data_IF_732341139366
#
_entry.id   IF_732341139366
#
_cell.length_a   1.000
_cell.length_b   1.000
_cell.length_c   1.000
_cell.angle_alpha   90.00
_cell.angle_beta   90.00
_cell.angle_gamma   90.00
#
_symmetry.space_group_name_H-M   'P 1'
#
loop_
_entity.id
_entity.type
_entity.pdbx_description
1 polymer ?
#
# COMPACT_ATOMS: atom_id res chain seq x y z
N UNK A 1 3.12 -25.95 -40.01
CA UNK A 1 1.91 -25.37 -39.33
C UNK A 1 1.38 -25.73 -37.99
N UNK A 2 1.19 -26.57 -37.75
CA UNK A 2 0.48 -26.94 -35.99
C UNK A 2 1.41 -26.73 -35.22
N UNK A 3 2.69 -26.82 -35.36
CA UNK A 3 4.31 -27.01 -34.52
C UNK A 3 3.96 -24.83 -34.37
N UNK A 4 3.62 -24.19 -35.37
CA UNK A 4 3.48 -22.56 -35.44
C UNK A 4 2.18 -22.03 -34.33
N UNK A 5 1.13 -22.97 -34.15
CA UNK A 5 -0.28 -22.46 -33.77
C UNK A 5 0.28 -22.73 -32.25
N UNK A 6 0.95 -24.22 -32.13
CA UNK A 6 1.39 -24.25 -30.57
C UNK A 6 2.12 -23.45 -30.03
N UNK A 7 3.47 -22.78 -30.75
CA UNK A 7 4.36 -21.43 -30.57
C UNK A 7 3.15 -20.68 -30.13
N UNK A 8 2.37 -19.79 -31.38
CA UNK A 8 1.70 -19.06 -30.39
C UNK A 8 0.94 -19.29 -29.45
N UNK A 9 0.34 -20.27 -28.98
CA UNK A 9 -0.47 -20.41 -27.84
C UNK A 9 0.25 -20.30 -26.68
N UNK A 10 1.54 -20.93 -26.71
CA UNK A 10 2.17 -20.48 -25.29
C UNK A 10 2.95 -19.65 -25.25
N UNK A 11 2.86 -18.90 -26.56
CA UNK A 11 3.57 -17.27 -26.18
C UNK A 11 2.46 -16.18 -25.55
N UNK A 12 1.40 -16.31 -26.31
CA UNK A 12 0.23 -15.88 -25.72
C UNK A 12 -0.29 -16.02 -24.00
N UNK A 13 -0.46 -17.55 -23.67
CA UNK A 13 -0.27 -18.23 -22.17
C UNK A 13 0.99 -17.77 -21.43
N UNK A 14 2.15 -17.54 -21.79
CA UNK A 14 3.57 -16.59 -20.91
C UNK A 14 2.77 -15.60 -21.06
N UNK A 15 2.67 -14.55 -21.95
CA UNK A 15 2.22 -13.17 -21.77
C UNK A 15 0.83 -12.83 -20.72
N UNK A 16 0.07 -13.64 -21.02
CA UNK A 16 -0.92 -13.30 -19.93
C UNK A 16 -0.55 -14.04 -18.56
N UNK A 17 0.43 -14.58 -18.07
CA UNK A 17 1.02 -14.93 -16.63
C UNK A 17 2.11 -14.17 -16.33
N UNK A 18 2.65 -13.38 -17.35
CA UNK A 18 3.93 -12.77 -16.98
C UNK A 18 4.35 -11.41 -15.93
N UNK A 19 3.11 -10.85 -15.77
CA UNK A 19 2.82 -9.92 -14.71
C UNK A 19 3.20 -10.58 -13.43
N UNK A 20 3.33 -12.04 -13.00
CA UNK A 20 3.73 -12.74 -11.74
C UNK A 20 5.00 -12.49 -11.79
N UNK A 21 5.23 -13.63 -12.68
CA UNK A 21 7.04 -14.20 -12.72
C UNK A 21 7.78 -13.41 -13.21
N UNK A 22 7.44 -12.06 -13.51
CA UNK A 22 8.31 -11.07 -13.70
C UNK A 22 8.49 -10.29 -12.54
N UNK A 23 7.38 -10.03 -11.86
CA UNK A 23 7.29 -9.48 -10.38
C UNK A 23 8.42 -9.93 -9.23
N UNK A 24 8.30 -11.02 -9.10
CA UNK A 24 9.13 -12.72 -8.79
C UNK A 24 10.54 -12.87 -8.83
N UNK A 25 10.75 -12.87 -10.28
CA UNK A 25 12.06 -12.81 -10.56
C UNK A 25 12.93 -12.18 -10.61
N UNK A 26 14.08 -12.57 -10.05
CA UNK A 26 14.81 -10.73 -9.98
C UNK A 26 15.14 -10.74 -11.40
N UNK A 27 16.02 -11.23 -12.01
CA UNK A 27 16.17 -10.79 -13.41
C UNK A 27 15.33 -9.74 -14.19
N UNK A 28 14.13 -9.96 -14.13
CA UNK A 28 13.85 -9.02 -15.19
C UNK A 28 13.62 -7.53 -14.51
N UNK A 29 14.06 -6.66 -14.80
CA UNK A 29 13.69 -5.14 -14.47
C UNK A 29 12.46 -4.55 -14.45
N UNK A 30 12.27 -3.61 -13.19
CA UNK A 30 11.16 -3.15 -13.17
C UNK A 30 10.31 -2.47 -14.96
N UNK A 31 11.21 -2.10 -15.93
CA UNK A 31 10.87 -1.88 -16.61
C UNK A 31 9.88 -2.35 -17.64
N UNK A 32 10.77 -3.71 -17.88
CA UNK A 32 9.59 -5.09 -18.34
C UNK A 32 7.97 -4.90 -17.59
N UNK A 33 7.94 -5.21 -16.82
CA UNK A 33 6.72 -4.79 -16.13
C UNK A 33 5.93 -3.76 -16.46
N UNK A 34 6.57 -2.48 -16.39
CA UNK A 34 5.39 -1.51 -17.00
C UNK A 34 5.56 -1.60 -18.67
N UNK A 35 6.45 -2.00 -19.66
CA UNK A 35 6.13 -2.49 -20.93
C UNK A 35 5.13 -3.83 -20.84
N UNK A 36 4.79 -4.47 -20.23
CA UNK A 36 4.57 -5.90 -20.21
C UNK A 36 3.27 -5.15 -20.01
N UNK A 37 2.58 -3.91 -19.20
CA UNK A 37 1.41 -3.17 -18.83
C UNK A 37 0.76 -3.67 -20.27
N UNK A 38 1.14 -2.58 -21.05
CA UNK A 38 1.14 -2.17 -22.47
C UNK A 38 0.82 -2.54 -23.54
N UNK A 39 1.49 -3.88 -23.73
CA UNK A 39 1.70 -5.13 -24.91
C UNK A 39 0.94 -5.68 -24.53
N UNK A 40 0.42 -6.47 -23.17
CA UNK A 40 -0.31 -8.07 -22.81
C UNK A 40 -1.96 -8.02 -23.55
N UNK A 41 -2.01 -6.62 -23.75
CA UNK A 41 -3.47 -6.97 -23.95
C UNK A 41 -3.96 -6.73 -25.26
N UNK A 42 -3.08 -6.22 -25.87
CA UNK A 42 -3.01 -6.13 -27.44
C UNK A 42 -2.41 -7.30 -28.22
N UNK A 43 -1.49 -7.53 -27.64
CA UNK A 43 -0.71 -8.78 -28.44
C UNK A 43 -1.47 -9.82 -28.08
N UNK A 44 -1.93 -9.97 -27.12
CA UNK A 44 -2.68 -11.23 -26.76
C UNK A 44 -3.84 -11.83 -27.90
N UNK A 45 -4.86 -10.57 -27.85
CA UNK A 45 -5.25 -10.36 -28.61
C UNK A 45 -5.23 -10.84 -30.65
N UNK A 46 -4.59 -9.92 -30.75
CA UNK A 46 -3.74 -10.07 -31.86
C UNK A 46 -3.80 -11.53 -32.21
N UNK A 47 -2.67 -11.77 -31.48
CA UNK A 47 -2.51 -13.82 -31.37
C UNK A 47 -3.60 -14.60 -31.68
N UNK A 48 -4.97 -14.16 -30.45
CA UNK A 48 -5.87 -14.96 -30.73
C UNK A 48 -6.87 -14.93 -31.85
N UNK A 49 -6.79 -13.50 -32.37
CA UNK A 49 -7.54 -13.29 -33.66
C UNK A 49 -6.90 -13.95 -34.62
N UNK A 50 -5.52 -13.86 -34.69
CA UNK A 50 -4.89 -14.26 -36.02
C UNK A 50 -4.82 -15.97 -35.89
N UNK A 51 -5.18 -16.84 -35.03
CA UNK A 51 -5.03 -17.75 -34.83
C UNK A 51 -6.46 -18.44 -35.59
N UNK A 52 -7.91 -17.54 -35.23
CA UNK A 52 -8.83 -18.14 -35.71
C UNK A 52 -9.01 -17.41 -37.02
N UNK A 53 -8.58 -16.32 -37.52
CA UNK A 53 -8.38 -16.06 -39.07
C UNK A 53 -7.68 -17.33 -39.88
N UNK A 54 -6.46 -18.17 -39.13
CA UNK A 54 -5.75 -19.10 -39.60
C UNK A 54 -6.52 -20.33 -40.23
N UNK A 55 -6.87 -20.62 -38.64
CA UNK A 55 -8.47 -21.62 -38.66
C UNK A 55 -9.43 -21.25 -40.19
N UNK A 56 -9.84 -20.36 -39.86
CA UNK A 56 -10.91 -19.76 -40.92
C UNK A 56 -10.22 -20.16 -42.54
N UNK A 57 -8.83 -19.95 -42.87
CA UNK A 57 -8.67 -20.05 -44.34
C UNK A 57 -8.16 -21.41 -44.66
N UNK A 58 -7.84 -22.46 -43.57
CA UNK A 58 -7.54 -23.79 -43.40
C UNK A 58 -8.62 -24.59 -44.05
N UNK A 59 -9.75 -24.47 -43.30
CA UNK A 59 -11.25 -24.59 -43.33
C UNK A 59 -11.84 -24.80 -44.66
N UNK A 60 -11.80 -23.41 -45.37
CA UNK A 60 -12.18 -22.93 -46.86
C UNK A 60 -11.32 -23.45 -47.61
N UNK A 61 -9.98 -23.45 -47.55
CA UNK A 61 -9.15 -24.64 -48.18
C UNK A 61 -9.17 -26.16 -48.52
N UNK A 62 -9.45 -26.97 -46.77
CA UNK A 62 -9.46 -27.98 -47.06
C UNK A 62 -10.60 -28.40 -47.19
N UNK A 63 -12.02 -27.71 -46.69
CA UNK A 63 -13.13 -28.41 -46.66
C UNK A 63 -14.00 -28.98 -45.41
N UNK A 64 -13.12 -28.98 -44.35
CA UNK A 64 -13.59 -30.04 -43.66
C UNK A 64 -12.29 -29.23 -42.45
N UNK A 65 -13.13 -28.98 -40.81
CA UNK A 65 -12.45 -28.31 -39.56
C UNK A 65 -11.44 -29.01 -39.46
N UNK A 66 -10.30 -28.24 -39.22
CA UNK A 66 -8.72 -28.46 -38.82
C UNK A 66 -8.57 -28.93 -37.27
N UNK A 67 -9.65 -29.99 -36.69
CA UNK A 67 -9.77 -30.59 -34.80
C UNK A 67 -8.27 -30.39 -34.42
N UNK A 68 -6.72 -30.45 -35.12
CA UNK A 68 -5.73 -30.13 -33.86
C UNK A 68 -6.01 -28.61 -33.70
N UNK A 69 -6.42 -27.76 -34.17
CA UNK A 69 -6.17 -26.21 -34.39
C UNK A 69 -7.16 -26.01 -32.47
N UNK A 70 -8.04 -26.76 -32.17
CA UNK A 70 -8.97 -26.63 -31.17
C UNK A 70 -7.76 -26.58 -29.78
N UNK A 71 -6.91 -27.43 -29.45
CA UNK A 71 -6.39 -27.06 -28.44
C UNK A 71 -5.61 -25.91 -28.13
N UNK A 72 -4.75 -25.59 -29.43
CA UNK A 72 -4.10 -24.22 -29.67
C UNK A 72 -4.84 -22.93 -29.18
N UNK A 73 -6.13 -22.83 -30.20
CA UNK A 73 -6.79 -22.32 -29.55
C UNK A 73 -7.50 -21.56 -28.38
N UNK A 74 -7.81 -23.02 -27.84
CA UNK A 74 -8.26 -22.82 -26.28
C UNK A 74 -6.88 -22.47 -25.63
N UNK A 75 -6.07 -22.83 -25.64
CA UNK A 75 -4.66 -22.41 -24.77
C UNK A 75 -4.33 -20.67 -25.47
N UNK A 76 -4.58 -20.07 -26.17
CA UNK A 76 -4.59 -18.67 -26.52
C UNK A 76 -5.73 -18.18 -25.76
N UNK A 77 -6.62 -18.56 -25.97
CA UNK A 77 -7.91 -18.16 -25.07
C UNK A 77 -7.69 -18.05 -23.63
N UNK A 78 -7.49 -18.83 -23.49
CA UNK A 78 -6.91 -18.76 -21.80
C UNK A 78 -5.71 -17.96 -21.80
N UNK A 79 -4.58 -17.59 -22.31
CA UNK A 79 -4.13 -16.67 -22.22
C UNK A 79 -4.32 -15.37 -21.78
N UNK A 80 -5.37 -15.23 -23.04
CA UNK A 80 -6.29 -13.84 -23.22
C UNK A 80 -7.00 -13.91 -22.13
N UNK A 81 -7.80 -14.54 -21.18
CA UNK A 81 -8.42 -14.76 -20.14
C UNK A 81 -7.53 -14.41 -18.80
N UNK A 82 -5.89 -14.97 -18.64
CA UNK A 82 -4.82 -14.80 -17.92
C UNK A 82 -4.18 -13.54 -17.76
N UNK A 83 -4.45 -12.38 -18.90
CA UNK A 83 -3.85 -11.67 -19.39
C UNK A 83 -4.62 -10.20 -17.94
N UNK A 84 -6.00 -10.97 -18.15
CA UNK A 84 -6.59 -9.70 -17.45
C UNK A 84 -6.68 -10.26 -15.69
N UNK A 85 -6.60 -11.62 -15.27
CA UNK A 85 -6.62 -12.03 -14.38
C UNK A 85 -5.86 -12.27 -13.75
N UNK A 86 -4.61 -12.38 -14.18
CA UNK A 86 -3.64 -12.63 -13.49
C UNK A 86 -2.56 -11.57 -12.79
N UNK A 87 -2.74 -9.77 -13.47
CA UNK A 87 -2.38 -8.90 -12.85
C UNK A 87 -2.86 -7.96 -12.15
N UNK A 88 -2.01 -7.55 -11.64
CA UNK A 88 -2.64 -6.90 -10.22
C UNK A 88 -3.25 -5.82 -9.98
N UNK A 89 -3.76 -4.98 -10.84
CA UNK A 89 -4.40 -3.82 -11.49
C UNK A 89 -6.00 -4.77 -10.92
N UNK A 90 -6.05 -6.10 -11.31
CA UNK A 90 -7.47 -6.37 -11.17
C UNK A 90 -7.79 -7.21 -9.85
N UNK A 91 -6.51 -8.12 -9.57
CA UNK A 91 -6.35 -9.17 -8.52
C UNK A 91 -6.69 -7.91 -7.37
N UNK A 92 -6.19 -6.73 -7.38
CA UNK A 92 -6.38 -6.10 -6.02
C UNK A 92 -6.53 -4.89 -6.64
N UNK A 93 -8.19 -4.52 -7.06
CA UNK A 93 -9.09 -3.30 -7.80
C UNK A 93 -8.92 -2.54 -6.32
N UNK A 94 -8.37 -0.97 -7.15
CA UNK A 94 -8.62 0.27 -5.89
C UNK A 94 -9.99 0.87 -6.40
N UNK A 95 -10.46 0.78 -4.94
CA UNK A 95 -11.32 2.23 -4.91
C UNK A 95 -11.44 3.41 -4.70
N UNK A 96 -12.36 3.30 -5.90
CA UNK A 96 -12.15 5.14 -6.32
C UNK A 96 -13.69 5.79 -5.21
N UNK A 97 -13.45 7.19 -4.91
CA UNK A 97 -14.33 7.97 -4.28
C UNK A 97 -15.10 6.96 -3.44
N UNK A 98 -15.18 6.09 -2.35
CA UNK A 98 -16.06 5.46 -1.73
C UNK A 98 -16.75 6.25 -0.56
N UNK A 99 -18.19 5.96 -0.59
CA UNK A 99 -19.14 5.88 0.25
C UNK A 99 -18.96 6.80 1.63
N UNK A 100 -19.09 6.99 2.30
CA UNK A 100 -19.19 7.71 3.76
C UNK A 100 -20.25 7.43 4.60
N UNK A 101 -19.87 6.80 5.66
CA UNK A 101 -20.96 6.76 6.68
C UNK A 101 -20.89 7.72 7.59
N UNK A 102 -22.02 8.76 8.26
CA UNK A 102 -22.39 9.52 8.89
C UNK A 102 -23.28 8.83 10.19
N UNK A 103 -24.03 7.70 10.09
CA UNK A 103 -24.07 7.13 10.92
C UNK A 103 -23.88 5.73 11.32
N UNK A 104 -22.72 5.41 12.41
CA UNK A 104 -21.81 4.37 12.92
C UNK A 104 -22.83 3.03 13.58
N UNK A 105 -24.17 3.14 13.81
CA UNK A 105 -25.00 2.26 14.25
C UNK A 105 -25.07 0.75 13.77
N UNK A 106 -24.94 0.82 12.79
CA UNK A 106 -25.27 -0.60 12.14
C UNK A 106 -23.64 -1.07 10.96
N UNK A 107 -22.58 -0.13 11.51
CA UNK A 107 -21.58 -0.24 10.71
C UNK A 107 -20.77 -1.81 11.42
N UNK A 108 -20.17 -2.92 10.57
CA UNK A 108 -19.93 -3.77 11.19
C UNK A 108 -18.55 -4.05 11.73
N UNK A 109 -18.15 -2.68 13.00
CA UNK A 109 -16.69 -2.79 12.94
C UNK A 109 -17.11 -2.89 14.49
N UNK A 110 -15.82 -3.79 14.85
CA UNK A 110 -15.87 -3.98 16.55
C UNK A 110 -14.79 -2.50 17.67
N UNK A 111 -15.09 -2.81 18.49
CA UNK A 111 -14.75 -1.37 19.52
C UNK A 111 -13.05 -1.38 19.08
N UNK A 112 -12.32 -2.97 19.29
CA UNK A 112 -10.74 -2.65 18.90
C UNK A 112 -10.38 -2.88 17.32
N UNK A 113 -11.46 -2.81 16.81
CA UNK A 113 -10.58 -2.80 15.18
C UNK A 113 -9.95 -1.22 15.06
N UNK A 114 -8.69 -1.63 14.32
CA UNK A 114 -7.96 -0.31 13.68
C UNK A 114 -8.12 0.18 12.49
N UNK A 115 -8.02 1.29 12.68
CA UNK A 115 -8.51 2.47 11.75
C UNK A 115 -7.25 3.45 11.48
N UNK A 116 -7.54 3.35 9.89
CA UNK A 116 -6.49 4.56 9.64
C UNK A 116 -7.37 5.78 9.54
N UNK A 117 -6.97 6.96 9.80
CA UNK A 117 -7.69 8.18 10.42
C UNK A 117 -6.81 9.02 9.51
N UNK A 118 -7.04 9.60 8.61
CA UNK A 118 -6.53 10.98 7.94
C UNK A 118 -7.51 12.04 8.08
N UNK A 119 -6.39 12.96 8.55
CA UNK A 119 -6.97 14.67 8.64
C UNK A 119 -6.51 14.97 7.92
N UNK A 120 -7.40 15.93 6.88
CA UNK A 120 -6.67 16.53 5.74
C UNK A 120 -7.78 17.60 5.06
N UNK A 121 -7.02 18.73 4.73
CA UNK A 121 -7.90 20.00 4.47
C UNK A 121 -9.14 20.07 4.92
N UNK A 122 -9.48 20.14 6.48
CA UNK A 122 -10.27 20.43 7.54
C UNK A 122 -11.20 18.80 7.82
N UNK A 123 -10.66 17.91 6.67
CA UNK A 123 -12.19 16.60 6.86
C UNK A 123 -11.37 15.60 7.59
N UNK A 124 -11.70 15.05 8.66
CA UNK A 124 -11.90 13.41 9.36
C UNK A 124 -12.07 12.75 8.53
N UNK A 125 -11.45 11.07 7.61
CA UNK A 125 -12.29 10.35 7.45
C UNK A 125 -11.50 9.06 7.76
N UNK A 126 -12.28 8.09 8.11
CA UNK A 126 -11.32 7.07 8.53
C UNK A 126 -11.73 5.69 7.87
N UNK A 127 -11.11 4.96 7.78
CA UNK A 127 -10.75 3.59 6.86
C UNK A 127 -10.52 2.42 8.10
N UNK A 128 -11.30 1.37 8.16
CA UNK A 128 -10.78 0.18 8.42
C UNK A 128 -9.36 -0.45 7.97
N UNK A 129 -8.51 -1.06 8.94
CA UNK A 129 -7.39 -1.28 8.05
C UNK A 129 -7.71 -2.60 7.50
N UNK A 130 -8.60 -3.65 7.67
CA UNK A 130 -9.03 -4.81 7.05
C UNK A 130 -10.00 -4.57 5.36
N UNK A 131 -10.69 -3.43 5.22
CA UNK A 131 -10.68 -2.91 4.06
C UNK A 131 -9.83 -1.89 3.61
N UNK A 132 -8.80 -1.49 3.93
CA UNK A 132 -7.63 -0.99 3.42
C UNK A 132 -6.59 -2.19 2.73
N UNK A 133 -6.35 -3.06 3.44
CA UNK A 133 -5.97 -4.35 3.37
C UNK A 133 -5.97 -5.28 1.95
N UNK A 134 -7.60 -5.37 2.35
CA UNK A 134 -8.49 -5.93 0.94
C UNK A 134 -7.82 -5.21 -0.11
N UNK A 135 -8.53 -4.02 -0.69
CA UNK A 135 -8.20 -3.42 -1.69
C UNK A 135 -6.98 -2.49 -2.14
N UNK A 136 -5.86 -2.60 -1.19
CA UNK A 136 -4.81 -2.26 -1.20
C UNK A 136 -4.50 -0.59 -1.64
N UNK A 137 -5.46 -0.06 -2.27
CA UNK A 137 -5.52 1.29 -2.66
C UNK A 137 -6.93 1.67 -2.42
N UNK A 138 -7.10 2.59 -1.81
CA UNK A 138 -8.34 3.87 -1.67
C UNK A 138 -7.75 5.32 -2.14
N UNK A 139 -8.54 5.25 -3.24
CA UNK A 139 -8.24 6.75 -3.67
C UNK A 139 -10.17 7.54 -3.05
N UNK A 140 -9.63 8.41 -2.13
CA UNK A 140 -10.60 9.53 -2.00
C UNK A 140 -10.44 10.84 -2.09
N UNK A 141 -11.49 11.78 -1.53
CA UNK A 141 -11.75 13.07 -1.59
C UNK A 141 -11.77 13.74 -0.25
N UNK A 142 -10.57 14.56 -0.15
CA UNK A 142 -10.62 15.93 0.73
C UNK A 142 -11.15 17.11 0.29
N UNK A 143 -12.30 17.84 0.30
CA UNK A 143 -12.65 18.76 -0.26
C UNK A 143 -11.96 18.69 -1.75
N UNK A 144 -11.31 19.90 -2.60
CA UNK A 144 -10.73 19.54 -4.08
C UNK A 144 -9.61 19.12 -3.99
N UNK A 145 -9.06 18.48 -2.85
CA UNK A 145 -7.95 17.03 -2.86
C UNK A 145 -8.43 15.87 -3.04
N UNK A 146 -7.43 15.10 -3.86
CA UNK A 146 -7.36 13.65 -3.49
C UNK A 146 -6.06 13.38 -3.16
N UNK A 147 -6.80 11.84 -1.94
CA UNK A 147 -5.64 11.02 -1.55
C UNK A 147 -5.89 10.13 -1.73
N UNK A 148 -4.48 9.35 -2.19
CA UNK A 148 -4.72 7.46 -2.39
C UNK A 148 -3.83 7.39 -0.92
N UNK A 149 -4.53 6.51 -0.69
CA UNK A 149 -4.28 5.81 0.93
C UNK A 149 -3.76 4.49 0.11
N UNK A 150 -2.46 3.92 0.43
CA UNK A 150 -2.02 2.63 -0.47
C UNK A 150 -1.47 1.83 1.11
N UNK A 151 -1.56 0.33 0.70
CA UNK A 151 -1.38 -0.53 1.62
C UNK A 151 -0.52 -1.47 0.80
N UNK A 152 0.74 -2.33 0.65
CA UNK A 152 1.16 -3.28 0.65
C UNK A 152 1.50 -4.18 1.17
N UNK A 153 0.91 -5.13 1.15
CA UNK A 153 0.91 -6.18 1.83
C UNK A 153 2.32 -7.28 2.08
N UNK A 154 2.86 -7.26 1.08
CA UNK A 154 4.11 -7.62 1.54
C UNK A 154 5.02 -6.85 2.48
N UNK A 155 4.82 -5.95 2.34
CA UNK A 155 5.94 -4.88 3.58
C UNK A 155 5.07 -4.03 4.76
N UNK A 156 3.69 -4.65 4.54
CA UNK A 156 3.05 -4.26 5.75
C UNK A 156 2.78 -2.77 6.19
N UNK A 157 3.25 -2.11 5.09
CA UNK A 157 3.10 -0.49 4.91
C UNK A 157 2.17 0.10 4.83
N UNK A 158 1.42 1.30 5.38
CA UNK A 158 0.28 2.19 5.14
C UNK A 158 0.82 3.32 4.89
N UNK A 159 0.61 3.93 3.59
CA UNK A 159 0.82 5.15 3.26
C UNK A 159 -0.02 6.23 2.33
N UNK A 160 -0.95 7.38 2.60
CA UNK A 160 -1.53 8.35 1.99
C UNK A 160 -0.61 9.11 1.47
N UNK A 161 -1.24 9.66 -0.02
CA UNK A 161 -0.20 10.33 -0.53
C UNK A 161 -1.51 11.15 -1.15
N UNK A 162 -0.89 12.76 -1.47
CA UNK A 162 -1.35 13.22 -1.96
C UNK A 162 -1.42 13.70 -3.58
N UNK A 163 -2.55 13.11 -4.01
CA UNK A 163 -1.91 13.03 -5.75
C UNK A 163 -3.15 13.96 -6.67
N UNK A 164 -3.39 14.86 -5.70
CA UNK A 164 -4.47 15.62 -6.59
C UNK A 164 -3.64 16.28 -7.85
N UNK A 165 -2.52 16.45 -8.35
CA UNK A 165 -1.92 16.65 -9.54
C UNK A 165 -2.12 15.59 -10.39
N UNK A 166 -1.94 14.53 -10.13
CA UNK A 166 -1.47 13.25 -10.86
C UNK A 166 -2.67 12.35 -10.90
N UNK A 167 -3.85 12.69 -9.72
CA UNK A 167 -5.09 11.96 -9.91
C UNK A 167 -5.13 10.34 -9.24
N UNK A 168 -6.63 9.50 -9.13
CA UNK A 168 -6.21 8.22 -8.33
C UNK A 168 -5.19 7.13 -9.17
N UNK A 169 -4.74 6.41 -7.75
CA UNK A 169 -3.75 5.37 -8.08
C UNK A 169 -4.37 4.25 -8.60
N UNK A 170 -3.64 2.88 -8.69
CA UNK A 170 -4.10 1.73 -8.68
C UNK A 170 -2.73 0.65 -8.58
N UNK A 171 -3.10 -0.60 -8.43
CA UNK A 171 -1.86 -1.58 -8.40
C UNK A 171 -1.46 -2.09 -9.63
N UNK A 172 -0.10 -0.87 -10.00
CA UNK A 172 0.39 -1.41 -11.50
C UNK A 172 1.01 -2.39 -11.05
N UNK A 173 1.74 -2.73 -10.24
CA UNK A 173 2.40 -4.26 -10.23
C UNK A 173 3.13 -4.15 -8.52
N UNK A 174 3.96 -4.95 -8.55
CA UNK A 174 4.90 -5.38 -7.75
C UNK A 174 6.93 -5.67 -7.79
N UNK A 175 7.51 -5.10 -6.93
CA UNK A 175 9.09 -5.31 -7.34
C UNK A 175 9.81 -5.78 -6.42
N UNK A 176 10.69 -6.59 -5.57
CA UNK A 176 11.62 -6.22 -4.94
C UNK A 176 10.92 -6.73 -3.59
N UNK A 177 9.57 -7.16 -3.47
CA UNK A 177 8.83 -7.28 -2.40
C UNK A 177 8.16 -5.83 -1.84
N UNK A 178 7.93 -4.72 -2.73
CA UNK A 178 7.66 -3.61 -2.53
C UNK A 178 6.56 -3.05 -3.68
N UNK A 179 4.72 -2.76 -3.51
CA UNK A 179 4.09 -2.53 -3.95
C UNK A 179 4.69 -1.26 -5.03
N UNK A 180 4.27 -1.29 -6.27
CA UNK A 180 4.71 -0.66 -7.12
C UNK A 180 2.92 0.15 -7.51
N UNK A 181 3.08 1.78 -7.40
CA UNK A 181 1.31 1.92 -7.54
C UNK A 181 1.70 3.12 -8.93
N UNK A 182 0.36 3.19 -9.80
CA UNK A 182 0.39 3.87 -10.89
C UNK A 182 -0.76 4.76 -11.07
N UNK A 183 -0.32 5.74 -11.87
CA UNK A 183 -1.68 6.66 -11.82
C UNK A 183 -2.46 6.41 -12.87
N UNK A 184 -3.79 6.61 -12.83
CA UNK A 184 -4.62 6.08 -14.09
C UNK A 184 -4.74 6.83 -14.95
N UNK A 185 -3.95 8.05 -15.28
CA UNK A 185 -4.02 8.98 -16.60
C UNK A 185 -2.79 8.79 -17.28
N UNK A 186 -1.64 8.64 -16.89
CA UNK A 186 -0.13 8.51 -17.49
C UNK A 186 -0.48 7.42 -17.56
N UNK A 187 -0.27 6.38 -16.28
CA UNK A 187 -0.04 5.00 -15.77
C UNK A 187 1.63 4.85 -16.07
N UNK A 188 1.92 5.71 -14.83
CA UNK A 188 3.20 6.44 -14.10
C UNK A 188 3.39 5.15 -13.37
N UNK A 189 4.85 4.41 -12.96
CA UNK A 189 5.01 3.31 -12.06
C UNK A 189 5.33 4.43 -10.92
N UNK A 190 5.24 4.28 -9.89
CA UNK A 190 5.72 4.65 -8.71
C UNK A 190 6.00 3.80 -7.61
N UNK A 191 7.80 3.81 -7.01
CA UNK A 191 7.35 2.86 -5.92
C UNK A 191 6.97 3.54 -4.82
N UNK A 192 6.21 2.62 -3.74
CA UNK A 192 5.16 3.12 -2.76
C UNK A 192 6.34 3.71 -1.59
N UNK A 193 7.54 2.60 -1.38
CA UNK A 193 8.37 2.86 -0.32
C UNK A 193 9.32 4.02 -0.40
N UNK A 194 9.29 4.24 -1.72
CA UNK A 194 10.32 5.80 -1.78
C UNK A 194 9.19 6.82 -2.55
N UNK A 195 8.47 6.65 -2.66
CA UNK A 195 7.34 7.80 -3.42
C UNK A 195 7.96 7.98 -4.47
N UNK A 196 8.71 7.99 -5.24
CA UNK A 196 9.58 7.99 -6.39
C UNK A 196 9.24 7.50 -7.52
N UNK A 197 8.41 8.55 -8.75
CA UNK A 197 8.26 7.57 -9.61
C UNK A 197 9.45 6.60 -10.41
N UNK A 198 9.58 5.50 -11.04
CA UNK A 198 10.22 4.79 -11.46
C UNK A 198 10.55 5.01 -12.95
N UNK A 199 9.63 4.99 -13.70
CA UNK A 199 9.53 4.61 -14.96
C UNK A 199 7.73 5.72 -15.72
N UNK A 200 7.77 6.16 -16.71
CA UNK A 200 6.41 6.45 -17.44
C UNK A 200 6.46 8.29 -17.30
N UNK A 201 5.46 8.93 -17.72
CA UNK A 201 5.17 10.12 -18.51
C UNK A 201 5.70 11.03 -17.71
N UNK A 202 5.60 11.06 -16.15
CA UNK A 202 5.65 12.17 -15.09
C UNK A 202 7.08 11.51 -14.46
N UNK A 203 7.77 10.78 -15.13
CA UNK A 203 9.24 10.55 -14.73
C UNK A 203 10.02 11.95 -14.65
N UNK A 204 11.01 12.44 -13.61
CA UNK A 204 10.63 11.87 -12.37
C UNK A 204 9.85 12.77 -11.75
N UNK A 205 9.01 12.12 -11.00
CA UNK A 205 8.30 12.88 -10.05
C UNK A 205 7.95 12.33 -8.42
N UNK A 206 7.78 12.91 -7.64
CA UNK A 206 7.68 12.06 -6.39
C UNK A 206 6.46 12.70 -5.89
N UNK A 207 5.74 11.13 -4.87
CA UNK A 207 4.79 11.49 -4.27
C UNK A 207 4.67 12.05 -2.93
N UNK A 208 3.69 13.17 -2.56
CA UNK A 208 3.87 13.38 -1.03
C UNK A 208 3.15 12.76 -0.45
N UNK A 209 4.05 12.31 1.01
CA UNK A 209 3.25 11.38 1.73
C UNK A 209 2.35 12.80 2.99
N UNK A 210 1.00 12.30 2.95
CA UNK A 210 0.33 13.22 4.38
C UNK A 210 0.39 11.92 5.33
N UNK A 211 0.33 12.81 6.30
CA UNK A 211 0.49 12.28 8.11
C UNK A 211 -1.01 11.20 7.82
N UNK A 212 -0.58 10.47 9.15
CA UNK A 212 -1.86 10.30 9.35
C UNK A 212 -1.64 9.31 10.28
N UNK A 213 -2.72 8.76 11.30
CA UNK A 213 -2.88 7.95 12.52
C UNK A 213 -3.25 6.60 12.32
N UNK A 214 -3.07 5.66 13.40
CA UNK A 214 -3.99 4.56 13.53
C UNK A 214 -4.58 4.51 14.75
N UNK A 215 -6.33 4.68 15.25
CA UNK A 215 -6.78 4.48 16.28
C UNK A 215 -7.55 3.13 16.20
N UNK A 216 -7.58 2.84 17.44
CA UNK A 216 -9.01 1.60 17.69
C UNK A 216 -10.30 2.84 17.13
N UNK A 217 -11.29 1.78 16.98
CA UNK A 217 -12.97 2.22 16.69
C UNK A 217 -13.34 2.43 17.65
N UNK A 218 -13.23 2.36 19.33
CA UNK A 218 -13.33 3.04 20.67
C UNK A 218 -12.80 4.16 20.78
N UNK A 219 -11.66 4.68 20.21
CA UNK A 219 -10.91 5.62 20.31
C UNK A 219 -11.50 6.68 19.72
N UNK A 220 -11.34 5.88 17.95
CA UNK A 220 -12.28 7.28 17.14
C UNK A 220 -13.78 7.96 17.87
N UNK A 221 -14.47 7.02 18.04
CA UNK A 221 -15.70 7.74 18.55
C UNK A 221 -15.28 8.48 19.84
N UNK A 222 -14.37 8.14 20.59
CA UNK A 222 -14.50 8.79 21.72
C UNK A 222 -14.02 10.54 21.27
N UNK A 223 -12.56 10.31 20.68
CA UNK A 223 -11.66 11.13 20.09
C UNK A 223 -12.30 12.28 19.11
N UNK A 224 -13.30 11.90 18.29
CA UNK A 224 -13.61 12.55 16.94
C UNK A 224 -14.80 12.73 17.40
N UNK A 225 -15.63 13.66 17.30
CA UNK A 225 -17.29 14.21 17.43
C UNK A 225 -17.98 14.03 16.52
N UNK A 226 -17.20 14.09 14.92
CA UNK A 226 -18.16 13.56 14.00
C UNK A 226 -17.15 12.71 13.12
N UNK A 227 -16.66 11.47 12.90
CA UNK A 227 -16.07 10.49 11.97
C UNK A 227 -16.56 10.69 10.35
N UNK A 228 -16.12 10.56 9.58
CA UNK A 228 -16.81 9.85 8.46
C UNK A 228 -15.95 8.74 8.07
N UNK A 229 -16.42 7.70 8.35
CA UNK A 229 -16.09 6.33 8.04
C UNK A 229 -16.34 6.20 6.95
N UNK A 230 -15.80 5.23 5.95
CA UNK A 230 -16.09 4.90 4.51
C UNK A 230 -17.05 3.56 5.07
N UNK A 231 -17.84 3.29 4.11
CA UNK A 231 -19.07 2.48 4.35
C UNK A 231 -18.54 1.00 3.30
N UNK A 232 -18.15 -0.14 4.41
CA UNK A 232 -18.14 -1.41 3.80
C UNK A 232 -18.84 -1.99 3.42
N UNK A 233 -19.19 -2.65 2.05
CA UNK A 233 -19.94 -3.61 1.23
C UNK A 233 -20.42 -4.55 2.07
N UNK A 234 -21.03 -5.49 2.01
CA UNK A 234 -21.38 -6.50 2.11
C UNK A 234 -20.51 -7.26 1.90
N UNK A 235 -20.22 -7.44 0.98
CA UNK A 235 -19.33 -8.09 -0.60
C UNK A 235 -17.70 -8.24 0.32
N UNK A 236 -17.48 -6.71 0.41
CA UNK A 236 -16.36 -6.78 1.37
C UNK A 236 -15.91 -7.16 2.38
N UNK A 237 -16.79 -7.06 3.25
CA UNK A 237 -17.27 -7.35 4.50
C UNK A 237 -17.11 -9.12 4.34
N UNK A 238 -17.59 -9.81 3.95
CA UNK A 238 -17.67 -11.10 3.81
C UNK A 238 -16.24 -11.55 3.23
N UNK A 239 -15.35 -10.85 2.30
CA UNK A 239 -14.09 -11.24 1.69
C UNK A 239 -13.03 -11.09 2.99
N UNK A 240 -12.96 -9.99 3.75
CA UNK A 240 -12.38 -9.99 5.29
C UNK A 240 -12.41 -11.41 6.04
N UNK A 241 -13.51 -11.63 6.11
CA UNK A 241 -13.64 -12.97 6.64
C UNK A 241 -12.81 -14.54 6.27
N UNK A 242 -12.82 -13.96 4.75
CA UNK A 242 -12.16 -15.36 4.18
C UNK A 242 -10.61 -16.09 4.38
N UNK A 243 -10.12 -17.17 4.95
CA UNK A 243 -9.26 -17.18 5.46
C UNK A 243 -7.91 -17.18 4.37
N UNK A 244 -6.81 -16.33 5.42
CA UNK A 244 -6.06 -16.60 4.30
C UNK A 244 -5.39 -17.57 4.01
N UNK A 245 -4.99 -18.22 2.67
CA UNK A 245 -4.36 -19.00 1.69
C UNK A 245 -3.51 -19.74 2.38
N UNK A 246 -3.65 -20.81 2.91
CA UNK A 246 -2.13 -21.63 3.53
C UNK A 246 -0.91 -21.26 3.18
N UNK A 247 -1.00 -21.13 1.87
CA UNK A 247 0.45 -21.30 1.02
C UNK A 247 0.90 -19.65 1.68
N UNK A 248 0.25 -18.41 1.85
CA UNK A 248 0.26 -17.02 2.40
C UNK A 248 0.37 -17.18 3.96
N UNK A 249 0.05 -17.83 4.38
CA UNK A 249 0.08 -17.88 5.58
C UNK A 249 1.39 -18.77 6.19
N UNK A 250 1.93 -19.69 5.26
CA UNK A 250 3.45 -19.75 5.25
C UNK A 250 4.50 -19.21 4.61
N UNK A 251 4.34 -17.97 3.99
CA UNK A 251 4.93 -16.97 3.89
C UNK A 251 5.07 -15.88 4.41
N UNK A 252 4.40 -15.66 5.27
CA UNK A 252 4.01 -14.74 6.31
C UNK A 252 5.08 -15.38 7.67
N UNK A 253 4.61 -16.48 7.98
CA UNK A 253 5.60 -16.73 9.03
C UNK A 253 6.80 -17.43 8.89
N UNK A 254 7.15 -17.18 7.34
CA UNK A 254 8.95 -17.70 7.53
C UNK A 254 9.70 -16.82 6.91
N UNK A 255 11.05 -16.47 7.27
CA UNK A 255 11.29 -15.30 7.03
C UNK A 255 12.18 -14.86 5.22
N UNK A 256 11.31 -16.16 4.50
CA UNK A 256 11.34 -15.79 3.04
C UNK A 256 10.27 -15.07 2.57
N UNK A 257 10.75 -13.95 1.48
CA UNK A 257 10.34 -12.94 0.76
C UNK A 257 10.32 -12.95 -0.39
N UNK A 258 9.30 -13.07 -1.26
CA UNK A 258 9.24 -13.50 -2.31
C UNK A 258 9.50 -11.80 -3.44
N UNK A 259 9.80 -11.99 -4.10
CA UNK A 259 10.47 -11.14 -5.09
C UNK A 259 11.22 -10.07 -5.08
N UNK A 260 11.78 -10.16 -3.08
CA UNK A 260 13.23 -9.09 -2.53
C UNK A 260 14.56 -10.66 -2.72
N UNK A 261 15.54 -9.54 -3.71
CA UNK A 261 16.39 -10.24 -4.32
C UNK A 261 17.76 -10.42 -2.98
N UNK A 262 18.43 -11.83 -3.00
CA UNK A 262 19.55 -12.36 -2.16
C UNK A 262 20.18 -11.34 -1.51
N UNK A 263 21.05 -10.01 -2.19
CA UNK A 263 21.63 -8.97 -2.08
C UNK A 263 21.10 -8.30 -1.00
N UNK A 264 19.84 -7.99 -1.04
CA UNK A 264 18.82 -7.06 -0.16
C UNK A 264 18.38 -7.67 0.91
N UNK A 265 18.72 -9.03 1.31
CA UNK A 265 18.54 -9.63 2.75
C UNK A 265 19.34 -9.34 3.99
N UNK A 266 18.95 -8.02 4.85
CA UNK A 266 19.32 -7.73 6.01
C UNK A 266 19.24 -8.93 6.56
N UNK A 267 20.19 -9.23 7.76
CA UNK A 267 20.32 -10.19 9.13
C UNK A 267 20.35 -9.55 10.18
N UNK A 268 20.35 -8.48 10.63
CA UNK A 268 20.75 -7.74 11.51
C UNK A 268 19.44 -8.07 12.55
N UNK A 269 18.13 -7.98 12.17
CA UNK A 269 16.62 -8.43 12.61
C UNK A 269 15.98 -9.62 11.93
N UNK A 270 15.12 -10.31 12.43
CA UNK A 270 14.14 -10.91 11.10
C UNK A 270 13.52 -10.50 10.22
N UNK A 271 13.50 -10.34 9.29
CA UNK A 271 13.03 -9.87 8.13
C UNK A 271 11.78 -9.45 8.52
N UNK A 272 10.45 -9.80 9.14
CA UNK A 272 9.22 -9.02 9.68
C UNK A 272 9.24 -8.30 11.19
N UNK A 273 10.17 -8.23 11.55
CA UNK A 273 10.34 -7.05 12.86
C UNK A 273 9.83 -6.11 12.61
N UNK A 274 8.61 -6.03 13.24
CA UNK A 274 8.12 -4.01 12.89
C UNK A 274 8.94 -3.07 13.41
N UNK A 275 8.97 -2.00 12.37
CA UNK A 275 9.62 -1.22 12.76
C UNK A 275 8.69 0.95 12.32
N UNK A 276 9.49 1.63 13.16
CA UNK A 276 8.47 3.15 12.85
C UNK A 276 9.81 3.30 12.40
N UNK A 277 9.78 4.27 10.93
CA UNK A 277 10.42 5.19 10.18
C UNK A 277 9.84 6.00 10.57
N UNK A 278 10.32 7.22 10.54
CA UNK A 278 10.93 8.89 10.25
C UNK A 278 10.17 9.38 9.13
N UNK A 279 9.22 9.45 8.04
CA UNK A 279 9.23 10.06 6.68
C UNK A 279 9.07 11.03 6.21
N UNK A 280 9.02 12.14 7.04
CA UNK A 280 8.70 13.82 7.09
C UNK A 280 10.01 14.45 6.61
N UNK A 281 9.76 15.01 5.27
CA UNK A 281 10.58 15.85 4.50
C UNK A 281 11.50 16.57 5.43
N UNK A 282 11.20 17.10 6.72
CA UNK A 282 11.73 18.33 7.87
C UNK A 282 13.16 17.26 8.74
N UNK A 283 12.89 15.99 8.16
CA UNK A 283 13.75 15.05 8.63
C UNK A 283 15.43 15.23 7.97
N UNK A 284 16.45 15.83 8.35
CA UNK A 284 17.60 15.88 8.45
C UNK A 284 18.57 14.46 7.90
N UNK A 285 18.22 13.69 8.63
CA UNK A 285 18.59 12.12 8.48
C UNK A 285 17.13 11.54 8.64
N UNK A 286 17.05 10.12 7.85
CA UNK A 286 15.97 9.26 8.36
C UNK A 286 16.09 8.32 9.31
N UNK A 287 15.53 8.21 9.97
CA UNK A 287 15.38 7.70 11.45
C UNK A 287 14.74 6.42 11.58
N UNK A 288 14.98 5.24 12.08
CA UNK A 288 14.14 4.01 12.25
C UNK A 288 14.28 4.05 13.74
N UNK A 289 13.18 3.28 14.48
CA UNK A 289 13.14 1.92 16.07
C UNK A 289 12.50 1.40 15.82
N UNK A 290 12.56 -0.05 16.65
CA UNK A 290 11.95 -1.05 16.54
C UNK A 290 10.58 -0.51 17.19
N UNK A 291 9.28 -0.99 16.85
CA UNK A 291 8.02 -0.81 16.93
C UNK A 291 7.65 -1.30 18.93
N UNK A 292 8.19 -1.98 18.82
CA UNK A 292 8.21 -3.24 20.28
C UNK A 292 8.98 -2.13 21.44
N UNK A 293 9.81 -1.68 20.86
CA UNK A 293 10.30 -0.36 21.88
C UNK A 293 10.11 0.87 22.28
N UNK A 294 9.22 1.30 21.44
CA UNK A 294 8.29 2.33 20.69
C UNK A 294 7.45 2.68 22.21
N UNK A 295 6.51 1.23 21.80
CA UNK A 295 5.70 0.91 22.81
C UNK A 295 5.38 0.60 23.86
N UNK A 296 6.71 0.10 24.09
CA UNK A 296 7.28 -0.14 25.80
C UNK A 296 7.44 0.69 26.63
N UNK A 297 8.36 1.65 25.77
CA UNK A 297 8.39 3.40 26.48
C UNK A 297 7.25 4.02 26.04
N UNK A 298 6.82 4.13 25.73
CA UNK A 298 5.29 4.48 25.46
C UNK A 298 5.57 6.06 24.91
N UNK A 299 6.74 6.75 24.98
CA UNK A 299 7.19 8.20 24.55
C UNK A 299 8.47 8.83 24.21
N UNK A 300 9.15 8.53 22.97
CA UNK A 300 10.18 8.15 22.92
C UNK A 300 10.75 9.75 21.50
N UNK A 301 11.62 10.55 22.27
CA UNK A 301 11.78 11.61 22.07
C UNK A 301 12.95 11.63 20.86
N UNK A 302 13.13 12.11 19.95
CA UNK A 302 14.56 12.68 18.93
C UNK A 302 14.48 14.05 19.02
N UNK A 303 15.61 14.54 19.59
CA UNK A 303 15.65 15.87 19.77
C UNK A 303 17.02 16.41 18.52
N UNK A 304 17.64 15.27 17.70
CA UNK A 304 18.18 15.52 16.96
C UNK A 304 17.08 15.97 15.68
N UNK A 305 15.98 15.88 15.59
CA UNK A 305 15.21 15.83 14.46
C UNK A 305 13.81 16.51 14.62
N UNK A 306 13.80 16.84 16.28
CA UNK A 306 12.54 17.27 17.07
C UNK A 306 10.95 16.97 16.45
N UNK A 307 10.90 15.75 17.28
CA UNK A 307 9.78 15.14 16.87
C UNK A 307 9.47 14.18 18.32
N UNK A 308 8.28 13.72 18.71
CA UNK A 308 8.39 12.58 19.56
C UNK A 308 7.25 11.45 18.86
N UNK A 309 7.80 10.09 19.30
CA UNK A 309 6.83 9.51 18.76
C UNK A 309 6.17 8.55 20.25
N UNK A 310 4.59 8.39 19.81
CA UNK A 310 4.14 7.85 20.94
C UNK A 310 2.89 6.80 20.90
N UNK A 311 3.26 5.86 21.71
CA UNK A 311 2.79 4.42 21.47
C UNK A 311 1.33 4.31 22.17
N UNK A 312 0.08 4.14 21.22
CA UNK A 312 -1.26 4.18 21.49
C UNK A 312 -1.48 2.84 21.49
N UNK A 313 -1.80 1.67 22.31
CA UNK A 313 -2.40 0.32 22.32
C UNK A 313 -1.15 -0.64 21.48
N UNK A 314 -1.64 -0.82 20.22
CA UNK A 314 -0.63 -1.29 19.03
C UNK A 314 -0.16 -0.35 18.15
N UNK A 315 -0.26 0.67 18.00
CA UNK A 315 0.13 1.47 16.95
C UNK A 315 0.85 2.75 17.74
N UNK A 316 1.67 3.64 16.93
CA UNK A 316 2.35 4.01 17.47
C UNK A 316 2.18 5.84 16.47
N UNK A 317 1.92 6.87 16.67
CA UNK A 317 1.40 8.11 16.23
C UNK A 317 2.82 8.85 16.63
N UNK A 318 3.59 10.04 15.45
CA UNK A 318 4.72 11.14 15.45
C UNK A 318 3.95 12.21 15.39
N UNK A 319 4.78 13.35 16.03
CA UNK A 319 4.43 14.52 16.24
C UNK A 319 5.80 15.49 16.50
N UNK A 320 5.80 16.99 15.10
CA UNK A 320 6.64 17.87 15.34
C UNK A 320 6.50 18.29 16.79
N UNK A 321 7.71 18.43 17.30
CA UNK A 321 8.23 19.12 18.46
C UNK A 321 9.18 19.65 18.22
N UNK A 322 9.70 21.25 19.63
CA UNK A 322 10.23 21.48 20.07
C UNK A 322 10.70 21.52 21.35
N UNK A 323 12.16 20.41 21.41
CA UNK A 323 11.92 19.87 22.68
C UNK A 323 12.70 20.36 23.66
N UNK A 324 13.27 21.51 23.10
CA UNK A 324 13.76 22.81 24.14
C UNK A 324 12.80 23.37 25.00
N UNK A 325 11.53 23.28 24.44
CA UNK A 325 10.53 24.03 25.09
C UNK A 325 9.55 23.29 25.69
N UNK A 326 9.41 21.87 25.31
CA UNK A 326 8.72 20.82 25.58
C UNK A 326 8.62 19.43 26.01
N UNK A 327 8.41 19.24 27.09
CA UNK A 327 8.43 17.99 27.55
C UNK A 327 7.37 17.14 27.98
N UNK A 328 6.88 16.27 26.77
CA UNK A 328 5.79 15.51 26.63
C UNK A 328 5.84 14.64 27.48
N UNK A 329 4.92 14.54 28.10
CA UNK A 329 4.29 12.26 29.17
C UNK A 329 3.08 12.43 28.87
N UNK A 330 2.63 11.12 29.87
CA UNK A 330 1.68 10.69 29.27
C UNK A 330 0.92 10.84 30.62
N UNK A 331 -0.45 11.54 30.30
CA UNK A 331 -1.84 11.57 31.77
C UNK A 331 -2.85 10.99 32.10
N UNK A 332 -3.90 10.27 32.66
CA UNK A 332 -5.35 10.01 32.33
C UNK A 332 -5.57 9.80 30.86
N UNK A 333 -4.93 9.06 29.97
CA UNK A 333 -4.76 8.80 28.59
C UNK A 333 -5.18 10.27 27.76
N UNK A 334 -3.91 11.47 28.18
CA UNK A 334 -3.77 12.29 27.32
C UNK A 334 -2.12 12.80 27.35
N UNK A 335 -1.73 13.43 26.27
CA UNK A 335 -0.55 13.83 26.01
C UNK A 335 -0.61 15.47 27.07
N UNK A 336 0.54 15.53 27.91
CA UNK A 336 0.69 16.49 29.06
C UNK A 336 2.34 17.16 28.72
N UNK A 337 2.48 18.02 28.61
CA UNK A 337 3.53 18.80 28.66
C UNK A 337 4.18 19.62 29.85
N UNK A 338 4.55 19.06 30.41
CA UNK A 338 5.36 19.44 32.01
C UNK A 338 5.88 21.04 32.05
N UNK A 339 6.49 21.65 30.73
CA UNK A 339 6.94 22.45 30.83
C UNK A 339 5.78 24.04 31.00
N UNK A 340 4.69 23.67 29.80
CA UNK A 340 3.76 24.35 29.84
C UNK A 340 2.41 23.91 30.50
N UNK A 341 2.65 23.06 30.97
CA UNK A 341 1.18 22.62 31.62
C UNK A 341 -0.10 22.20 30.60
N UNK A 342 0.27 22.53 29.09
CA UNK A 342 -1.05 21.95 28.26
C UNK A 342 -0.75 20.86 28.11
N UNK A 343 -2.76 20.40 27.87
CA UNK A 343 -2.77 18.93 27.38
C UNK A 343 -3.35 18.73 26.34
N UNK A 344 -3.25 17.48 25.57
CA UNK A 344 -3.52 17.62 24.22
C UNK A 344 -4.37 16.04 23.85
N UNK A 345 -5.02 16.15 23.66
CA UNK A 345 -5.82 14.40 23.06
C UNK A 345 -4.98 13.30 22.63
N UNK A 346 -4.74 12.12 22.66
CA UNK A 346 -3.91 11.39 22.16
C UNK A 346 -4.00 11.40 21.11
N UNK A 347 -4.55 11.95 19.96
CA UNK A 347 -3.93 12.83 18.60
C UNK A 347 -3.55 14.09 18.35
N UNK A 348 -3.28 14.44 19.75
CA UNK A 348 -2.10 15.86 19.43
C UNK A 348 -3.55 16.77 19.25
N UNK A 349 -4.58 16.88 19.87
CA UNK A 349 -5.68 18.35 19.71
C UNK A 349 -5.81 18.54 20.94
N UNK A 350 -5.21 20.36 20.81
CA UNK A 350 -5.61 21.02 22.27
C UNK A 350 -6.53 20.46 22.74
N UNK A 351 -6.29 20.02 24.22
CA UNK A 351 -7.51 20.85 25.36
C UNK A 351 -7.57 21.39 25.96
N UNK A 352 -6.34 21.73 26.65
CA UNK A 352 -6.13 22.92 27.45
C UNK A 352 -4.57 23.49 27.92
N UNK A 353 -4.45 24.59 28.51
CA UNK A 353 -2.76 25.16 28.78
C UNK A 353 -3.03 26.36 28.10
N UNK A 354 -1.42 26.62 28.27
CA UNK A 354 -0.86 27.64 27.48
C UNK A 354 0.04 27.98 26.07
N UNK A 355 -0.13 26.97 25.54
CA UNK A 355 0.13 26.54 24.09
C UNK A 355 -1.48 26.52 23.22
N UNK A 356 -2.20 27.27 23.06
CA UNK A 356 -3.40 27.32 22.23
C UNK A 356 -2.84 26.73 20.94
N UNK A 357 -2.72 25.85 20.59
CA UNK A 357 -2.91 24.72 19.30
C UNK A 357 -2.50 23.32 19.56
N UNK A 358 -2.74 22.65 18.46
CA UNK A 358 -2.84 21.08 17.87
C UNK A 358 -0.88 21.02 18.15
N UNK A 359 -1.02 19.81 18.13
CA UNK A 359 0.30 19.40 17.77
C UNK A 359 0.54 19.20 16.43
N UNK A 360 1.44 19.66 15.48
CA UNK A 360 1.74 18.87 14.35
C UNK A 360 1.95 17.18 13.94
N UNK A 361 1.24 16.77 13.45
CA UNK A 361 1.82 15.40 12.96
C UNK A 361 2.78 15.09 11.71
N UNK A 362 4.06 14.16 12.86
CA UNK A 362 4.56 13.76 11.78
C UNK A 362 4.48 12.48 10.68
N UNK A 363 4.46 12.67 10.01
CA UNK A 363 4.56 11.69 8.80
C UNK A 363 5.42 10.53 8.86
N UNK A 364 5.02 9.11 9.61
CA UNK A 364 5.59 7.95 9.92
C UNK A 364 5.50 6.70 9.32
N UNK A 365 6.12 5.45 8.86
CA UNK A 365 5.75 4.64 7.80
C UNK A 365 5.83 3.48 9.81
N UNK A 366 4.95 2.73 9.18
CA UNK A 366 4.81 1.26 10.48
C UNK A 366 5.00 0.09 9.32
N UNK A 367 6.10 -0.48 8.65
CA UNK A 367 6.39 -1.69 8.02
C UNK A 367 7.57 -2.56 8.56
N UNK A 368 7.52 -3.66 7.75
CA UNK A 368 8.58 -4.51 8.01
C UNK A 368 10.66 -4.36 8.17
N UNK A 369 10.86 -4.51 8.76
CA UNK A 369 12.74 -4.19 8.98
C UNK A 369 12.94 -4.49 6.81
N UNK A 370 12.97 -5.64 6.60
CA UNK A 370 13.02 -6.10 5.51
C UNK A 370 13.09 -4.97 4.36
N UNK A 371 12.04 -4.50 4.58
CA UNK A 371 11.41 -3.23 3.66
C UNK A 371 12.47 -1.77 4.01
N UNK A 372 12.01 -1.49 5.37
CA UNK A 372 12.32 -0.27 5.63
C UNK A 372 13.99 -0.03 5.08
N UNK A 373 15.23 -1.30 5.34
CA UNK A 373 15.87 -1.70 5.03
C UNK A 373 16.74 -1.72 3.72
N UNK A 374 15.79 -2.31 2.92
CA UNK A 374 16.05 -2.08 1.32
C UNK A 374 16.22 -0.81 0.88
N UNK A 375 14.28 -0.12 1.59
CA UNK A 375 14.32 0.82 0.56
C UNK A 375 15.56 2.22 0.76
N UNK A 376 15.55 2.35 2.04
CA UNK A 376 16.39 2.99 3.05
C UNK A 376 17.10 3.06 3.65
N UNK A 377 18.40 2.21 3.12
CA UNK A 377 19.63 1.70 3.37
C UNK A 377 20.68 2.33 4.41
N UNK A 378 20.64 3.76 4.03
CA UNK A 378 21.24 4.56 5.03
C UNK A 378 20.54 5.64 6.03
N UNK A 379 19.29 4.98 6.79
CA UNK A 379 18.76 5.60 7.88
C UNK A 379 19.18 4.99 8.80
N UNK A 380 19.24 5.55 10.20
CA UNK A 380 20.07 5.22 11.42
C UNK A 380 18.82 4.79 12.13
N UNK A 381 19.41 3.71 12.87
CA UNK A 381 18.64 3.11 13.49
C UNK A 381 18.76 3.11 15.01
N UNK A 382 17.76 3.88 15.70
CA UNK A 382 17.90 4.09 17.08
C UNK A 382 17.40 3.12 18.02
N UNK A 383 18.18 2.88 19.06
CA UNK A 383 17.74 2.18 20.12
C UNK A 383 17.61 2.64 21.41
N UNK A 384 16.22 1.81 21.76
CA UNK A 384 15.70 2.79 23.01
C UNK A 384 16.13 2.21 24.23
N UNK A 385 16.67 2.74 25.18
CA UNK A 385 17.95 2.39 26.13
C UNK A 385 16.73 2.32 27.27
#
# INVERSE_FOLDING_TARGET
MIITFYLLAFTALTIGTAAIYMAIIEVFPVKWLYFHYFIRKPVNWSIFLFLIILTAVIYNQQGYFPLWSIAPLFITGLGVVLTYKMHQETAFPAVDFPEMANDFTNLPIKPDMQLAVIEYEGLTKCYPLDYVIHHHIINDRFNEKTVSLTYCAMCRSIIPFDVSDIGPLFVGSFKEANMIVADRKTKTFFQQATFQSIIGKLHPHTLVMIPFQILSWQDVKKLIPKPQVVLVSKKDFADFHLPIPGLWKKIVASEATPGLSKKHRDKTYPSRTHVIGAMDHSIKQQVVYLKSEVLSKKIVFNSENNFVLVGIGDAVNGFKIDQNKMNLNTKDGSLFDTTSGTTWDMRGKFINGSIKKDLEPLAISDEYWFSWKKYHPDSKLVRIV
#
